data_IF_599607267239
#
_entry.id   IF_599607267239
#
_cell.length_a   1.000
_cell.length_b   1.000
_cell.length_c   1.000
_cell.angle_alpha   90.00
_cell.angle_beta   90.00
_cell.angle_gamma   90.00
#
_symmetry.space_group_name_H-M   'P 1'
#
loop_
_entity.id
_entity.type
_entity.pdbx_description
1 polymer ?
#
# COMPACT_ATOMS: atom_id res chain seq x y z
N UNK A 1 -3.30 1.16 -9.33
CA UNK A 1 -2.12 1.07 -9.63
C UNK A 1 -2.02 0.18 -10.70
N UNK A 2 -0.73 0.36 -11.42
CA UNK A 2 -0.39 0.10 -12.14
C UNK A 2 0.80 -0.67 -12.41
N UNK A 3 1.01 -2.13 -13.14
CA UNK A 3 1.89 -3.69 -12.69
C UNK A 3 3.43 -2.84 -12.61
N UNK A 4 4.03 -3.47 -11.63
CA UNK A 4 4.84 -3.59 -12.00
C UNK A 4 5.78 -4.90 -13.20
N UNK A 5 6.02 -4.12 -14.29
CA UNK A 5 6.75 -4.70 -15.33
C UNK A 5 8.35 -4.84 -15.31
N UNK A 6 8.74 -6.39 -14.93
CA UNK A 6 10.30 -6.31 -14.69
C UNK A 6 10.01 -6.10 -16.45
N UNK A 7 11.39 -5.83 -16.78
CA UNK A 7 12.04 -5.24 -18.14
C UNK A 7 13.38 -5.79 -17.47
N UNK A 8 14.08 -6.76 -18.89
CA UNK A 8 15.22 -6.79 -18.96
C UNK A 8 15.83 -5.52 -19.36
N UNK A 9 16.92 -5.12 -18.99
CA UNK A 9 17.98 -3.63 -18.91
C UNK A 9 17.57 -3.26 -20.55
N UNK A 10 18.10 -4.26 -21.36
CA UNK A 10 17.66 -3.57 -22.87
C UNK A 10 16.37 -3.08 -23.07
N UNK A 11 15.74 -4.01 -22.72
CA UNK A 11 14.11 -3.37 -23.37
C UNK A 11 13.84 -2.33 -22.24
N UNK A 12 14.67 -1.64 -21.08
CA UNK A 12 13.99 -0.55 -20.44
C UNK A 12 14.07 1.22 -21.28
N UNK A 13 13.18 1.77 -20.51
CA UNK A 13 13.26 2.72 -21.15
C UNK A 13 14.91 3.43 -21.17
N UNK A 14 14.76 4.86 -22.25
CA UNK A 14 16.07 5.32 -22.28
C UNK A 14 16.61 5.94 -20.99
N UNK A 15 15.54 6.81 -20.08
CA UNK A 15 16.10 7.45 -19.24
C UNK A 15 16.31 6.29 -18.20
N UNK A 16 16.40 5.02 -18.05
CA UNK A 16 16.16 3.94 -16.96
C UNK A 16 17.50 3.35 -17.31
N UNK A 17 17.68 3.33 -18.90
CA UNK A 17 19.39 3.02 -19.10
C UNK A 17 20.29 3.57 -18.64
N UNK A 18 19.92 5.08 -18.37
CA UNK A 18 21.28 6.21 -18.60
C UNK A 18 21.11 6.63 -17.18
N UNK A 19 20.46 5.73 -16.37
CA UNK A 19 20.74 5.96 -14.87
C UNK A 19 21.44 4.43 -14.63
N UNK A 20 21.44 3.15 -14.90
CA UNK A 20 21.82 1.84 -14.49
C UNK A 20 23.37 2.13 -14.93
N UNK A 21 23.45 3.04 -16.08
CA UNK A 21 24.83 3.41 -16.62
C UNK A 21 25.61 4.42 -15.86
N UNK A 22 24.67 5.00 -15.42
CA UNK A 22 25.80 6.31 -14.84
C UNK A 22 26.04 5.35 -12.92
N UNK A 23 25.03 4.35 -12.67
CA UNK A 23 25.40 3.84 -11.48
C UNK A 23 26.38 2.81 -11.93
N UNK A 24 26.68 1.68 -12.75
CA UNK A 24 27.60 0.84 -13.19
C UNK A 24 28.92 1.97 -13.28
N UNK A 25 28.79 3.39 -13.81
CA UNK A 25 30.42 4.18 -13.71
C UNK A 25 30.47 4.62 -12.44
N UNK A 26 29.60 4.76 -11.55
CA UNK A 26 29.98 5.08 -10.27
C UNK A 26 30.48 4.04 -9.28
N UNK A 27 29.93 3.26 -9.83
CA UNK A 27 30.73 1.12 -8.61
C UNK A 27 32.37 0.82 -9.36
N UNK A 28 32.12 1.23 -10.95
CA UNK A 28 33.48 1.23 -11.43
C UNK A 28 34.78 1.82 -10.54
N UNK A 29 34.34 3.33 -10.08
CA UNK A 29 35.36 3.77 -9.55
C UNK A 29 35.72 3.42 -8.22
N UNK A 30 34.89 2.77 -7.62
CA UNK A 30 35.18 2.07 -6.41
C UNK A 30 35.56 0.87 -6.50
N UNK A 31 35.19 -0.51 -7.31
CA UNK A 31 35.57 -1.75 -7.19
C UNK A 31 36.15 -1.67 -8.68
N UNK A 32 37.04 -2.95 -8.76
CA UNK A 32 37.60 -3.74 -9.78
C UNK A 32 36.76 -5.22 -9.66
N UNK A 33 35.55 -5.62 -8.49
CA UNK A 33 35.60 -7.11 -8.24
C UNK A 33 34.28 -7.32 -9.50
N UNK A 34 33.86 -7.88 -9.34
CA UNK A 34 32.29 -8.69 -10.26
C UNK A 34 30.88 -7.92 -9.64
N UNK A 35 31.21 -7.79 -8.30
CA UNK A 35 30.08 -7.55 -7.48
C UNK A 35 30.18 -6.22 -6.50
N UNK A 36 29.99 -4.97 -6.09
CA UNK A 36 27.99 -5.13 -6.85
C UNK A 36 27.85 -5.19 -8.08
N UNK A 37 26.61 -5.44 -8.81
CA UNK A 37 26.34 -4.87 -10.16
C UNK A 37 25.02 -4.96 -10.30
N UNK A 38 24.95 -4.18 -11.35
CA UNK A 38 23.00 -3.87 -11.87
C UNK A 38 22.77 -5.30 -12.57
N UNK A 39 21.71 -5.90 -11.94
CA UNK A 39 21.32 -6.91 -12.64
C UNK A 39 19.54 -6.77 -13.07
N UNK A 40 18.78 -5.83 -12.84
CA UNK A 40 17.57 -6.02 -13.10
C UNK A 40 16.82 -4.30 -12.59
N UNK A 41 16.51 -3.82 -13.41
CA UNK A 41 15.79 -2.89 -13.46
C UNK A 41 14.37 -2.91 -13.65
N UNK A 42 13.39 -2.24 -12.34
CA UNK A 42 11.97 -2.98 -12.46
C UNK A 42 11.48 -1.26 -12.60
N UNK A 43 10.58 -0.52 -13.08
CA UNK A 43 9.54 0.47 -12.82
C UNK A 43 8.71 0.48 -11.75
N UNK A 44 8.73 0.92 -10.74
CA UNK A 44 7.65 0.86 -9.65
C UNK A 44 6.99 2.32 -10.22
N UNK A 45 5.93 1.94 -10.75
CA UNK A 45 4.65 3.05 -11.10
C UNK A 45 4.01 3.83 -9.96
N UNK A 46 4.47 3.71 -8.86
CA UNK A 46 3.74 4.05 -7.62
C UNK A 46 3.73 5.47 -7.67
N UNK A 47 4.95 5.91 -7.79
CA UNK A 47 5.45 7.74 -8.00
C UNK A 47 5.73 7.94 -9.10
N UNK A 48 6.35 7.08 -10.63
CA UNK A 48 6.67 7.58 -11.48
C UNK A 48 8.35 6.89 -11.00
N UNK A 49 8.94 6.32 -10.31
CA UNK A 49 9.82 5.88 -10.34
C UNK A 49 10.25 4.70 -10.11
N UNK A 50 11.86 4.80 -11.05
CA UNK A 50 12.73 3.28 -10.97
C UNK A 50 12.91 2.80 -10.11
N UNK A 51 12.72 1.73 -9.55
CA UNK A 51 13.63 0.91 -8.92
C UNK A 51 14.63 0.12 -9.76
N UNK A 52 16.00 -0.27 -9.06
CA UNK A 52 17.47 -0.65 -9.33
C UNK A 52 17.36 -1.87 -8.53
N UNK A 53 17.45 -3.18 -9.19
CA UNK A 53 17.47 -4.48 -8.24
C UNK A 53 19.27 -4.99 -8.68
N UNK A 54 20.28 -4.20 -7.48
CA UNK A 54 21.55 -4.96 -7.42
C UNK A 54 22.17 -5.93 -6.94
N UNK A 55 22.83 -7.09 -7.94
CA UNK A 55 23.39 -7.90 -6.98
C UNK A 55 24.28 -7.28 -6.64
N UNK A 56 24.30 -7.67 -5.08
CA UNK A 56 25.46 -7.32 -4.72
C UNK A 56 26.69 -7.93 -3.69
N UNK A 57 26.20 -9.51 -4.11
CA UNK A 57 26.85 -10.77 -4.18
C UNK A 57 26.31 -11.79 -4.49
N UNK A 58 26.77 -13.29 -5.08
CA UNK A 58 25.67 -14.18 -5.56
C UNK A 58 24.34 -14.19 -5.01
N UNK A 59 23.54 -14.26 -5.38
CA UNK A 59 22.39 -14.14 -5.02
C UNK A 59 21.97 -13.71 -3.90
N UNK A 60 22.48 -11.98 -3.90
CA UNK A 60 22.12 -11.68 -2.96
C UNK A 60 21.85 -10.00 -3.67
N UNK A 61 20.29 -9.73 -3.40
CA UNK A 61 19.93 -8.65 -4.36
C UNK A 61 19.38 -7.73 -3.58
N UNK A 62 19.92 -6.33 -3.84
CA UNK A 62 19.48 -5.04 -3.16
C UNK A 62 18.74 -4.30 -4.41
N UNK A 63 17.40 -3.51 -3.51
CA UNK A 63 16.59 -2.95 -4.31
C UNK A 63 16.85 -1.17 -3.94
N UNK A 64 16.80 -0.66 -5.08
CA UNK A 64 17.20 1.25 -4.76
C UNK A 64 15.84 1.63 -5.23
N UNK A 65 15.27 2.62 -4.98
CA UNK A 65 14.14 3.33 -5.40
C UNK A 65 14.73 4.82 -5.68
N UNK A 66 14.47 5.10 -7.08
CA UNK A 66 14.70 6.22 -7.50
C UNK A 66 13.48 6.91 -7.13
N UNK A 67 13.79 8.30 -6.28
CA UNK A 67 12.92 8.85 -5.99
C UNK A 67 12.84 10.54 -6.12
N UNK A 68 11.80 11.19 -7.10
CA UNK A 68 11.87 11.90 -7.69
C UNK A 68 12.43 13.33 -7.82
N UNK A 69 13.01 13.77 -8.34
CA UNK A 69 12.55 15.16 -8.66
C UNK A 69 14.54 15.80 -8.81
N UNK A 70 15.00 15.98 -7.87
CA UNK A 70 16.43 16.78 -8.03
C UNK A 70 17.79 15.95 -6.70
N UNK A 71 17.39 14.70 -6.79
CA UNK A 71 18.49 14.00 -5.83
C UNK A 71 19.62 14.91 -6.68
N UNK A 72 20.63 15.18 -5.87
CA UNK A 72 21.85 16.11 -6.40
C UNK A 72 22.84 15.57 -7.12
N UNK A 73 23.97 15.93 -7.72
CA UNK A 73 24.89 15.97 -8.17
C UNK A 73 25.97 14.46 -7.76
N UNK A 74 25.47 13.90 -6.55
CA UNK A 74 26.06 12.85 -6.09
C UNK A 74 24.81 11.35 -5.65
N UNK A 75 23.98 11.72 -6.28
CA UNK A 75 23.07 10.32 -6.02
C UNK A 75 23.36 8.96 -6.23
N UNK A 76 24.46 8.89 -7.50
CA UNK A 76 24.68 7.74 -7.68
C UNK A 76 25.59 7.35 -7.23
N UNK A 77 26.72 8.28 -6.43
CA UNK A 77 27.94 7.70 -5.74
C UNK A 77 27.41 7.76 -4.22
N UNK A 78 26.24 8.73 -3.92
CA UNK A 78 25.78 7.71 -2.41
C UNK A 78 24.87 6.34 -2.51
N UNK A 79 24.44 6.43 -3.63
CA UNK A 79 23.85 4.64 -3.96
C UNK A 79 25.14 3.88 -4.12
N UNK A 80 26.32 3.91 -4.93
CA UNK A 80 27.57 3.06 -5.03
C UNK A 80 28.10 3.11 -3.87
N UNK A 81 27.97 3.93 -2.97
CA UNK A 81 28.59 3.47 -1.40
C UNK A 81 27.67 2.59 -0.42
N UNK A 82 26.45 2.95 -0.54
CA UNK A 82 25.80 1.88 -0.22
C UNK A 82 25.83 0.63 -0.58
N UNK A 83 25.71 0.36 -2.19
CA UNK A 83 26.43 -0.88 -2.55
C UNK A 83 27.49 -1.71 -2.10
N UNK A 84 28.15 -1.05 -1.64
CA UNK A 84 29.82 -1.45 -1.53
C UNK A 84 29.56 -2.16 0.00
N UNK A 85 29.17 -1.06 0.88
CA UNK A 85 28.89 -1.28 2.26
C UNK A 85 27.87 -2.65 2.38
N UNK A 86 26.78 -2.98 1.25
CA UNK A 86 25.93 -3.90 1.84
C UNK A 86 27.12 -5.15 0.94
N UNK A 87 27.93 -4.99 -0.04
CA UNK A 87 28.22 -5.72 -0.59
C UNK A 87 29.62 -6.46 0.66
N UNK A 88 30.48 -5.58 1.17
CA UNK A 88 31.21 -6.28 2.43
C UNK A 88 30.43 -7.03 3.35
N UNK A 89 29.31 -6.50 3.80
CA UNK A 89 28.54 -7.54 4.78
C UNK A 89 27.64 -8.53 4.04
N UNK A 90 27.44 -8.73 3.23
CA UNK A 90 26.87 -9.43 2.05
C UNK A 90 26.92 -11.34 2.71
N UNK A 91 28.04 -11.45 3.20
CA UNK A 91 28.26 -12.78 3.37
C UNK A 91 27.41 -13.60 5.02
N UNK A 92 26.93 -12.01 5.82
CA UNK A 92 26.05 -12.55 6.67
C UNK A 92 24.91 -12.25 6.94
N UNK A 93 24.25 -11.54 4.96
CA UNK A 93 22.94 -11.26 4.55
C UNK A 93 22.25 -12.73 3.73
N UNK A 94 23.28 -13.56 3.29
CA UNK A 94 22.76 -14.48 2.71
C UNK A 94 22.29 -15.77 2.87
N UNK A 95 22.22 -15.85 4.09
CA UNK A 95 22.54 -17.46 5.21
C UNK A 95 20.56 -16.65 5.40
N UNK A 96 20.17 -15.67 6.40
CA UNK A 96 19.56 -15.34 6.68
C UNK A 96 18.01 -15.31 4.90
N UNK A 97 19.03 -14.26 3.70
CA UNK A 97 18.05 -14.11 2.90
C UNK A 97 17.90 -15.60 1.99
N UNK A 98 18.39 -16.69 1.86
CA UNK A 98 17.74 -17.96 1.74
C UNK A 98 17.07 -18.70 2.34
N UNK A 99 16.83 -18.53 3.90
CA UNK A 99 16.40 -18.54 4.73
C UNK A 99 14.12 -18.27 4.16
N UNK A 100 14.67 -16.90 3.91
CA UNK A 100 13.69 -16.00 3.68
C UNK A 100 12.86 -16.64 2.06
N UNK A 101 13.97 -16.09 1.11
CA UNK A 101 13.47 -16.90 0.07
C UNK A 101 12.69 -18.27 -0.37
N UNK A 102 13.28 -19.19 0.27
CA UNK A 102 12.44 -20.73 0.56
C UNK A 102 11.33 -21.00 1.13
N UNK A 103 10.98 -19.93 2.47
CA UNK A 103 9.96 -19.54 3.24
C UNK A 103 8.80 -19.19 2.68
N UNK A 104 9.29 -17.73 1.46
CA UNK A 104 8.25 -17.20 0.97
C UNK A 104 7.75 -18.43 -0.43
N UNK A 105 8.90 -18.72 -0.98
CA UNK A 105 8.08 -20.18 -1.84
C UNK A 105 6.87 -20.99 -1.23
N UNK A 106 7.30 -21.39 -0.43
CA UNK A 106 6.56 -22.42 0.54
C UNK A 106 5.81 -21.60 0.98
N UNK A 107 5.32 -20.35 1.90
CA UNK A 107 4.25 -20.20 2.07
C UNK A 107 3.01 -19.84 0.69
N UNK A 108 3.91 -19.16 0.01
CA UNK A 108 3.11 -18.87 -1.15
C UNK A 108 2.68 -20.09 -2.17
N UNK A 109 3.51 -21.12 -2.26
CA UNK A 109 2.96 -22.69 -2.35
C UNK A 109 1.75 -23.12 -1.56
N UNK A 110 1.95 -23.15 -0.47
CA UNK A 110 0.56 -23.57 0.19
C UNK A 110 -0.47 -22.69 0.17
N UNK A 111 -0.71 -21.48 -0.20
CA UNK A 111 -1.89 -21.27 -0.89
C UNK A 111 -2.24 -20.69 -1.85
N UNK A 112 -1.20 -21.43 -2.99
CA UNK A 112 -1.86 -21.28 -3.93
C UNK A 112 -2.40 -22.74 -4.14
N UNK A 113 -1.82 -24.34 -3.27
CA UNK A 113 -2.41 -25.44 -3.50
C UNK A 113 -3.64 -25.61 -2.65
N UNK A 114 -4.16 -24.04 -2.16
CA UNK A 114 -5.04 -23.90 -1.66
C UNK A 114 -6.24 -23.47 -2.23
N UNK A 115 -5.55 -23.07 -3.53
CA UNK A 115 -6.59 -22.33 -4.53
C UNK A 115 -6.63 -20.24 -4.34
N UNK A 116 -5.68 -19.97 -3.75
CA UNK A 116 -5.41 -18.52 -3.98
C UNK A 116 -4.66 -18.07 -4.91
N UNK A 117 -5.33 -17.33 -6.02
CA UNK A 117 -4.64 -16.62 -6.74
C UNK A 117 -3.64 -15.92 -6.51
N UNK A 118 -2.20 -16.23 -6.19
CA UNK A 118 -1.25 -15.23 -5.67
C UNK A 118 0.03 -16.08 -6.49
N UNK A 119 0.56 -15.45 -7.04
CA UNK A 119 2.18 -15.35 -7.21
C UNK A 119 3.06 -14.63 -6.48
N UNK A 120 4.53 -15.55 -6.03
CA UNK A 120 5.74 -14.87 -5.60
C UNK A 120 6.49 -14.09 -7.30
N UNK A 121 6.70 -12.91 -7.00
CA UNK A 121 7.16 -12.70 -8.37
C UNK A 121 9.05 -12.24 -7.70
N UNK A 122 9.27 -11.96 -6.51
CA UNK A 122 10.86 -11.88 -6.03
C UNK A 122 10.79 -11.63 -5.04
N UNK A 123 12.13 -11.90 -4.37
CA UNK A 123 12.46 -11.31 -3.09
C UNK A 123 13.97 -10.71 -3.34
N UNK A 124 13.75 -9.76 -2.38
CA UNK A 124 14.84 -8.69 -2.61
C UNK A 124 14.94 -7.69 -1.23
N UNK A 125 16.53 -7.54 -1.04
CA UNK A 125 16.66 -7.06 0.49
C UNK A 125 16.78 -4.94 -0.04
N UNK A 126 15.53 -4.55 0.85
CA UNK A 126 15.67 -3.49 0.35
C UNK A 126 15.44 -2.63 1.63
N UNK A 127 16.29 -1.41 1.73
CA UNK A 127 16.28 -0.04 2.70
C UNK A 127 15.12 1.13 2.40
N UNK A 128 14.56 1.29 2.66
CA UNK A 128 13.83 2.42 2.21
C UNK A 128 14.54 3.41 2.58
N UNK A 129 14.96 4.52 0.97
CA UNK A 129 15.42 5.92 1.19
C UNK A 129 17.38 5.31 1.38
N UNK A 130 17.73 5.04 2.26
CA UNK A 130 19.06 5.03 2.21
C UNK A 130 19.62 4.08 3.12
N UNK A 131 20.98 2.86 2.59
CA UNK A 131 21.23 1.93 4.18
C UNK A 131 21.94 2.96 4.93
N UNK A 132 21.61 2.82 5.73
CA UNK A 132 22.22 3.49 7.18
C UNK A 132 22.75 2.71 8.40
N UNK A 133 21.68 1.47 8.35
CA UNK A 133 22.32 0.76 9.19
C UNK A 133 22.94 -0.98 9.08
N UNK A 134 24.01 -1.20 9.01
CA UNK A 134 24.73 -2.20 8.51
C UNK A 134 24.02 -3.86 8.51
N UNK A 135 23.71 -3.37 10.03
CA UNK A 135 23.76 -5.00 10.59
C UNK A 135 21.96 -5.87 10.28
N UNK A 136 20.77 -4.70 9.69
CA UNK A 136 19.58 -5.22 9.67
C UNK A 136 19.16 -5.36 8.29
N UNK A 137 19.07 -6.15 7.63
CA UNK A 137 18.55 -6.56 6.42
C UNK A 137 17.04 -6.32 6.60
N UNK A 138 16.68 -5.38 5.91
CA UNK A 138 14.91 -5.51 5.79
C UNK A 138 14.60 -6.28 3.93
N UNK A 139 14.08 -7.18 4.18
CA UNK A 139 13.42 -7.71 3.38
C UNK A 139 12.56 -7.39 2.46
N UNK A 140 12.12 -8.04 1.26
CA UNK A 140 11.02 -7.10 -0.02
C UNK A 140 10.75 -8.53 -0.62
N UNK A 141 9.03 -8.88 0.19
CA UNK A 141 8.32 -10.03 -1.23
C UNK A 141 7.65 -9.46 -1.77
N UNK A 142 8.14 -9.50 -3.20
CA UNK A 142 7.31 -8.55 -4.35
C UNK A 142 6.05 -9.78 -4.75
N UNK A 143 5.09 -9.59 -4.17
CA UNK A 143 3.62 -10.31 -4.72
C UNK A 143 2.68 -10.18 -5.77
N UNK A 144 2.41 -10.99 -6.62
CA UNK A 144 0.89 -10.89 -7.26
C UNK A 144 0.31 -11.51 -6.97
N UNK A 145 -1.56 -10.80 -7.62
CA UNK A 145 -2.99 -11.61 -7.36
C UNK A 145 -3.73 -10.65 -8.59
N UNK A 146 -4.87 -11.06 -8.13
CA UNK A 146 -5.79 -10.78 -9.06
C UNK A 146 -6.13 -9.36 -9.57
N UNK A 147 -5.58 -9.12 -11.48
CA UNK A 147 -5.80 -8.63 -11.90
C UNK A 147 -7.44 -8.09 -12.62
N UNK A 148 -7.55 -6.80 -12.46
CA UNK A 148 -8.76 -6.38 -13.07
C UNK A 148 -10.07 -6.57 -12.50
N UNK A 149 -10.28 -6.39 -11.41
CA UNK A 149 -10.97 -5.82 -10.49
C UNK A 149 -10.83 -6.07 -8.96
N UNK A 150 -9.73 -6.40 -8.62
CA UNK A 150 -9.47 -6.18 -6.98
C UNK A 150 -7.63 -6.10 -6.78
N UNK A 151 -7.18 -5.65 -7.00
CA UNK A 151 -5.20 -5.52 -7.73
C UNK A 151 -4.83 -5.76 -6.54
N UNK A 152 -4.29 -6.74 -6.10
CA UNK A 152 -2.75 -6.26 -5.63
C UNK A 152 -1.49 -5.88 -6.55
N UNK A 153 -0.92 -5.01 -6.44
CA UNK A 153 0.56 -5.32 -6.93
C UNK A 153 1.40 -4.92 -5.69
N UNK A 154 2.63 -4.85 -6.16
CA UNK A 154 3.91 -4.48 -4.86
C UNK A 154 3.26 -4.17 -3.83
N UNK A 155 3.71 -5.10 -2.97
CA UNK A 155 3.10 -5.28 -1.66
C UNK A 155 5.16 -5.52 -0.89
N UNK A 156 5.38 -4.40 -0.03
CA UNK A 156 5.91 -4.31 0.96
C UNK A 156 6.12 -5.03 1.63
N UNK A 157 7.31 -5.86 2.75
CA UNK A 157 7.15 -6.48 3.58
C UNK A 157 8.14 -6.44 4.19
N UNK A 158 8.35 -5.21 4.76
CA UNK A 158 9.50 -4.70 5.35
C UNK A 158 9.66 -5.46 7.02
N UNK A 159 10.61 -6.24 7.16
CA UNK A 159 10.54 -7.21 8.37
C UNK A 159 12.10 -7.34 9.19
N UNK A 160 12.14 -7.03 10.21
CA UNK A 160 13.54 -7.51 10.91
C UNK A 160 13.58 -8.93 11.17
N UNK A 161 12.36 -9.26 11.74
CA UNK A 161 12.55 -11.25 11.55
C UNK A 161 11.79 -11.97 10.87
N UNK A 162 12.35 -13.15 10.72
CA UNK A 162 11.13 -14.06 10.03
C UNK A 162 9.59 -14.59 10.97
N UNK A 163 9.57 -14.16 11.93
CA UNK A 163 8.50 -13.98 12.76
C UNK A 163 7.64 -12.75 12.06
N UNK A 164 8.06 -11.69 12.51
CA UNK A 164 7.69 -10.34 12.21
C UNK A 164 7.07 -10.50 10.63
N UNK A 165 7.50 -11.15 9.89
CA UNK A 165 7.64 -11.20 8.32
C UNK A 165 6.81 -12.75 8.17
N UNK A 166 6.65 -13.36 8.54
CA UNK A 166 5.38 -14.71 8.38
C UNK A 166 4.42 -13.74 8.49
N UNK A 167 3.50 -13.15 9.63
CA UNK A 167 2.73 -12.61 10.21
C UNK A 167 2.12 -11.68 9.05
N UNK A 168 3.06 -10.95 8.61
CA UNK A 168 3.18 -9.50 7.41
C UNK A 168 1.98 -10.51 6.08
N UNK A 169 3.19 -11.84 6.18
CA UNK A 169 2.72 -12.46 4.71
C UNK A 169 1.81 -13.00 4.69
N UNK A 170 0.96 -14.01 5.59
CA UNK A 170 -0.09 -14.74 6.37
C UNK A 170 -1.17 -13.65 6.12
N UNK A 171 -1.00 -12.38 6.69
CA UNK A 171 -2.30 -11.22 6.56
C UNK A 171 -2.64 -10.96 4.81
N UNK A 172 -1.31 -10.91 4.20
CA UNK A 172 -1.38 -10.42 3.16
C UNK A 172 -1.95 -12.13 2.48
N UNK A 173 -1.79 -13.18 2.12
CA UNK A 173 -2.81 -14.09 1.50
C UNK A 173 -3.84 -14.03 2.71
N UNK A 174 -4.11 -14.10 3.31
CA UNK A 174 -5.63 -13.67 3.99
C UNK A 174 -6.44 -12.89 3.75
N UNK A 175 -5.33 -11.64 2.96
CA UNK A 175 -6.36 -10.81 2.50
C UNK A 175 -6.32 -11.20 0.86
N UNK A 176 -5.85 -11.63 0.53
CA UNK A 176 -5.99 -12.31 -1.34
C UNK A 176 -6.79 -13.37 -1.02
N UNK A 177 -7.36 -13.99 -0.55
CA UNK A 177 -8.02 -15.06 0.08
C UNK A 177 -9.81 -14.32 -0.02
N UNK A 178 -9.86 -12.96 1.09
CA UNK A 178 -11.12 -12.13 0.90
C UNK A 178 -11.53 -11.52 -0.10
N UNK A 179 -10.08 -10.78 -0.87
CA UNK A 179 -10.42 -10.26 -2.61
C UNK A 179 -11.14 -11.59 -2.76
N UNK A 180 -10.53 -13.09 -3.68
CA UNK A 180 -10.96 -13.72 -4.69
C UNK A 180 -12.66 -14.42 -4.17
N UNK A 181 -13.03 -14.28 -2.93
CA UNK A 181 -13.92 -14.46 -2.63
C UNK A 181 -15.15 -13.51 -2.72
N UNK A 182 -14.62 -11.93 -2.75
CA UNK A 182 -14.60 -10.61 -3.61
C UNK A 182 -15.56 -10.33 -5.00
N UNK A 183 -14.45 -11.24 -5.85
CA UNK A 183 -14.65 -11.24 -7.48
C UNK A 183 -15.91 -12.45 -7.43
N UNK A 184 -16.23 -13.32 -7.59
CA UNK A 184 -16.99 -14.39 -7.03
C UNK A 184 -18.37 -13.10 -7.33
N UNK A 185 -18.12 -12.67 -6.09
CA UNK A 185 -19.80 -11.86 -5.80
C UNK A 185 -19.34 -10.99 -6.31
N UNK A 186 -19.21 -9.74 -6.91
CA UNK A 186 -18.48 -9.00 -7.81
C UNK A 186 -18.91 -9.03 -9.60
N UNK A 187 -18.45 -10.57 -9.64
CA UNK A 187 -18.58 -10.98 -11.40
C UNK A 187 -20.39 -11.40 -11.92
N UNK A 188 -20.76 -11.65 -10.68
CA UNK A 188 -22.39 -11.83 -10.27
C UNK A 188 -23.76 -10.71 -10.65
N UNK A 189 -22.83 -9.54 -9.93
CA UNK A 189 -23.61 -8.53 -9.73
C UNK A 189 -23.45 -7.52 -11.20
N UNK A 190 -22.02 -7.43 -11.67
CA UNK A 190 -21.29 -6.59 -12.87
C UNK A 190 -20.64 -5.33 -12.10
N UNK A 191 -20.09 -5.43 -10.93
CA UNK A 191 -19.45 -4.57 -10.21
C UNK A 191 -17.93 -4.74 -10.23
N UNK A 192 -17.34 -3.69 -9.87
CA UNK A 192 -15.39 -3.98 -10.14
C UNK A 192 -15.33 -3.78 -8.41
N UNK A 193 -16.21 -2.84 -7.57
CA UNK A 193 -15.49 -2.67 -6.03
C UNK A 193 -16.76 -2.89 -5.21
N UNK A 194 -16.22 -2.53 -3.60
CA UNK A 194 -17.63 -1.63 -2.84
C UNK A 194 -16.58 -0.15 -2.36
N UNK A 195 -17.54 0.38 -2.21
CA UNK A 195 -17.29 1.90 -1.77
C UNK A 195 -18.22 1.64 -0.05
N UNK A 196 -17.97 2.68 0.15
CA UNK A 196 -18.26 3.31 1.67
C UNK A 196 -19.37 4.61 1.09
N UNK A 197 -20.16 4.79 2.14
CA UNK A 197 -21.27 5.84 1.35
C UNK A 197 -20.51 7.24 1.76
N UNK A 198 -19.28 7.63 2.58
CA UNK A 198 -18.52 8.64 2.71
C UNK A 198 -17.51 8.78 1.31
N UNK A 199 -16.79 8.17 1.12
CA UNK A 199 -15.86 8.24 -0.08
C UNK A 199 -17.21 8.06 -1.65
N UNK A 200 -18.04 7.22 -1.58
CA UNK A 200 -18.99 7.85 -2.51
C UNK A 200 -19.25 9.03 -2.67
N UNK A 201 -19.83 9.80 -1.69
CA UNK A 201 -20.23 11.24 -1.46
C UNK A 201 -19.04 11.79 -1.46
N UNK A 202 -17.70 11.74 -1.26
CA UNK A 202 -16.63 12.54 -1.62
C UNK A 202 -16.41 12.82 -3.50
N UNK A 203 -17.22 11.69 -3.82
CA UNK A 203 -16.72 11.26 -5.60
C UNK A 203 -17.84 12.52 -6.14
N UNK A 204 -19.13 11.83 -5.43
CA UNK A 204 -19.99 12.72 -6.10
C UNK A 204 -20.47 14.14 -5.74
N UNK A 205 -19.36 14.76 -4.98
CA UNK A 205 -19.29 16.01 -4.80
C UNK A 205 -18.03 17.04 -5.42
N UNK A 206 -17.55 16.06 -6.27
CA UNK A 206 -16.44 17.00 -7.36
C UNK A 206 -17.22 17.23 -8.46
N UNK A 207 -16.25 18.04 -9.50
CA UNK A 207 -17.04 19.02 -10.69
C UNK A 207 -16.93 17.62 -11.61
N UNK A 208 -16.57 16.50 -11.32
CA UNK A 208 -16.34 15.89 -12.68
C UNK A 208 -16.54 14.18 -11.72
N UNK A 209 -17.18 13.88 -11.38
CA UNK A 209 -17.12 12.60 -10.88
C UNK A 209 -16.84 11.24 -11.69
N UNK A 210 -17.61 11.37 -12.93
CA UNK A 210 -16.84 10.31 -13.77
C UNK A 210 -15.56 10.52 -13.92
N UNK A 211 -15.11 11.42 -14.14
CA UNK A 211 -13.61 11.47 -14.28
C UNK A 211 -12.77 10.39 -12.76
N UNK A 212 -13.24 10.99 -11.87
CA UNK A 212 -12.82 10.21 -10.81
C UNK A 212 -13.03 8.72 -10.68
N UNK A 213 -13.93 8.30 -10.40
CA UNK A 213 -14.10 7.11 -11.19
C UNK A 213 -13.02 6.19 -12.18
N UNK A 214 -13.53 6.85 -13.50
CA UNK A 214 -12.44 6.15 -14.49
C UNK A 214 -10.90 6.56 -13.59
N UNK A 215 -10.74 7.13 -13.12
CA UNK A 215 -8.87 7.29 -12.68
C UNK A 215 -8.60 6.26 -11.74
N UNK A 216 -9.80 6.21 -10.59
CA UNK A 216 -9.65 5.00 -9.55
C UNK A 216 -9.86 3.41 -10.10
N UNK A 217 -9.71 3.41 -11.86
CA UNK A 217 -9.68 2.26 -11.86
C UNK A 217 -8.32 1.65 -12.09
N UNK A 218 -7.61 2.73 -12.56
CA UNK A 218 -6.06 2.63 -12.76
C UNK A 218 -4.84 2.85 -11.62
N UNK A 219 -5.57 4.28 -10.14
CA UNK A 219 -4.87 4.23 -9.40
C UNK A 219 -5.45 3.68 -7.73
N UNK A 220 -3.99 3.33 -6.89
CA UNK A 220 -4.68 2.71 -5.65
C UNK A 220 -4.99 3.83 -4.83
N UNK A 221 -4.35 5.10 -4.84
CA UNK A 221 -4.52 6.19 -4.32
C UNK A 221 -4.91 7.69 -5.16
N UNK A 222 -5.72 8.91 -4.49
CA UNK A 222 -6.41 9.79 -5.74
C UNK A 222 -6.86 10.87 -4.48
N UNK A 223 -5.76 11.77 -4.98
CA UNK A 223 -6.04 13.23 -3.79
C UNK A 223 -7.27 13.52 -5.03
N UNK A 224 -8.29 13.74 -3.91
CA UNK A 224 -9.61 15.31 -4.93
C UNK A 224 -9.38 16.10 -4.17
N UNK A 225 -10.54 17.14 -4.18
CA UNK A 225 -10.61 18.64 -3.60
C UNK A 225 -10.47 18.69 -1.71
N UNK A 226 -9.96 19.49 -1.77
CA UNK A 226 -9.76 20.24 -0.09
C UNK A 226 -8.77 18.88 0.45
N UNK A 227 -7.95 18.62 -0.19
CA UNK A 227 -6.96 17.56 0.71
C UNK A 227 -7.53 16.61 0.80
N UNK A 228 -8.28 16.15 0.51
CA UNK A 228 -9.28 14.60 0.49
C UNK A 228 -8.69 13.65 -0.30
N UNK A 229 -8.43 12.84 0.43
CA UNK A 229 -7.84 11.09 -0.57
C UNK A 229 -8.88 10.14 -0.35
N UNK A 230 -9.27 9.37 -1.78
CA UNK A 230 -9.83 8.13 -1.89
C UNK A 230 -8.69 6.78 -1.73
N UNK A 231 -8.71 5.82 -1.28
CA UNK A 231 -7.73 4.90 -0.99
C UNK A 231 -8.80 3.47 -1.62
N UNK A 232 -8.06 2.80 -2.77
CA UNK A 232 -8.40 1.35 -2.63
C UNK A 232 -7.64 0.68 -2.12
N UNK A 233 -8.30 -0.43 -1.75
CA UNK A 233 -7.71 -1.19 -0.19
C UNK A 233 -8.36 -2.47 -0.33
N UNK A 234 -8.40 -3.81 -0.81
CA UNK A 234 -8.62 -4.76 -1.02
C UNK A 234 -9.65 -4.69 -1.28
N UNK A 235 -10.32 -4.01 -2.52
CA UNK A 235 -11.63 -4.08 -3.65
C UNK A 235 -12.62 -3.06 -2.48
N UNK A 236 -12.10 -2.32 -1.83
CA UNK A 236 -13.04 -1.65 -0.79
C UNK A 236 -12.65 -0.11 -1.20
N UNK A 237 -12.88 0.75 -1.86
CA UNK A 237 -12.67 2.14 -1.71
C UNK A 237 -13.03 2.96 -0.61
N UNK A 238 -11.98 3.42 0.31
CA UNK A 238 -12.42 3.95 1.60
C UNK A 238 -11.83 5.64 0.88
N UNK A 239 -12.06 6.44 1.72
CA UNK A 239 -11.63 7.67 1.78
C UNK A 239 -10.68 8.24 3.17
N UNK A 240 -9.88 9.55 3.50
CA UNK A 240 -9.40 9.75 4.24
C UNK A 240 -9.11 11.48 4.31
N UNK A 241 -9.32 12.31 5.29
CA UNK A 241 -9.38 13.34 5.22
C UNK A 241 -9.54 14.05 6.84
N UNK A 242 -9.28 15.39 6.53
CA UNK A 242 -9.39 16.59 7.34
C UNK A 242 -10.51 17.39 6.78
N UNK A 243 -11.40 17.88 7.93
CA UNK A 243 -12.19 19.52 7.96
C UNK A 243 -11.79 19.82 8.70
N UNK A 244 -10.86 20.81 8.27
CA UNK A 244 -10.45 22.09 9.02
C UNK A 244 -11.07 23.38 9.33
N UNK A 245 -12.45 23.09 9.33
CA UNK A 245 -13.32 24.09 9.63
C UNK A 245 -14.25 23.58 11.05
N UNK A 246 -14.01 22.56 11.00
CA UNK A 246 -14.45 22.07 12.19
C UNK A 246 -13.37 20.83 13.17
N UNK A 247 -11.77 21.07 12.79
CA UNK A 247 -11.20 20.24 13.31
C UNK A 247 -11.01 18.64 13.61
N UNK A 248 -11.75 17.97 12.25
CA UNK A 248 -12.28 16.81 12.37
C UNK A 248 -11.26 16.09 11.79
N UNK A 249 -11.18 14.71 11.61
CA UNK A 249 -10.03 14.11 10.74
C UNK A 249 -10.57 12.14 10.92
N UNK A 250 -10.91 11.68 9.90
CA UNK A 250 -11.24 10.27 9.20
C UNK A 250 -10.23 9.70 8.19
N UNK A 251 -10.31 8.47 8.16
CA UNK A 251 -10.06 7.14 7.57
C UNK A 251 -11.12 6.25 7.74
N UNK A 252 -11.45 5.65 6.64
CA UNK A 252 -12.30 4.77 6.51
C UNK A 252 -13.48 4.73 7.47
N UNK A 253 -13.31 4.01 8.57
CA UNK A 253 -14.50 3.89 9.58
C UNK A 253 -14.33 4.86 10.60
N UNK A 254 -13.16 5.01 10.83
CA UNK A 254 -12.66 6.02 11.87
C UNK A 254 -13.12 7.36 11.65
N UNK A 255 -13.20 7.98 13.22
CA UNK A 255 -13.93 9.14 13.55
C UNK A 255 -12.55 9.86 14.37
N UNK A 256 -12.02 10.51 14.05
CA UNK A 256 -11.40 11.47 15.12
C UNK A 256 -11.27 12.68 15.74
N UNK A 257 -12.02 13.31 16.61
CA UNK A 257 -11.90 14.73 17.02
C UNK A 257 -11.09 15.15 17.70
N UNK A 258 -9.61 15.63 17.81
CA UNK A 258 -8.71 15.86 18.63
C UNK A 258 -9.46 16.90 19.58
N UNK A 259 -8.50 17.25 20.41
CA UNK A 259 -8.86 18.29 21.75
C UNK A 259 -9.95 18.09 22.42
N UNK A 260 -11.06 17.29 22.03
CA UNK A 260 -12.47 16.97 22.49
C UNK A 260 -12.58 15.93 23.14
N UNK A 261 -13.18 15.85 24.95
CA UNK A 261 -13.75 15.04 25.30
C UNK A 261 -15.45 15.24 25.62
N UNK A 262 -15.84 13.66 25.78
CA UNK A 262 -17.19 13.65 25.84
C UNK A 262 -17.17 12.52 27.19
N UNK A 263 -18.73 12.79 28.00
CA UNK A 263 -18.79 12.30 29.24
C UNK A 263 -18.90 10.61 28.72
N UNK A 264 -18.07 9.67 29.31
CA UNK A 264 -18.56 8.07 29.63
C UNK A 264 -19.63 7.40 28.96
N UNK A 265 -20.80 8.28 30.15
CA UNK A 265 -22.22 7.86 29.73
C UNK A 265 -22.84 8.62 28.78
N UNK A 266 -22.22 9.28 28.32
CA UNK A 266 -22.51 10.12 26.63
C UNK A 266 -21.97 9.08 25.62
N UNK A 267 -20.81 8.68 25.71
CA UNK A 267 -20.50 7.66 24.87
C UNK A 267 -21.06 6.62 24.48
N UNK A 268 -21.69 5.85 26.00
CA UNK A 268 -22.57 4.50 25.51
C UNK A 268 -23.62 4.86 24.57
N UNK A 269 -24.32 6.09 25.21
CA UNK A 269 -25.51 6.35 24.57
C UNK A 269 -25.73 6.70 23.06
N UNK A 270 -24.65 6.83 22.40
CA UNK A 270 -24.30 7.17 20.85
C UNK A 270 -24.34 5.54 19.90
N UNK A 271 -24.33 4.65 20.91
CA UNK A 271 -24.59 3.77 20.07
C UNK A 271 -25.51 3.75 19.11
N UNK A 272 -25.42 3.24 17.30
CA UNK A 272 -26.53 3.01 16.83
C UNK A 272 -27.20 4.73 16.43
N UNK A 273 -26.83 5.72 16.99
CA UNK A 273 -27.05 6.65 16.71
C UNK A 273 -26.56 7.20 15.36
N UNK A 274 -27.11 8.33 14.66
CA UNK A 274 -26.42 9.19 13.28
C UNK A 274 -24.84 9.59 14.16
N UNK A 275 -24.15 9.66 13.37
CA UNK A 275 -22.70 10.51 13.18
C UNK A 275 -23.04 12.14 13.41
N UNK A 276 -23.87 12.31 12.95
CA UNK A 276 -24.13 14.05 12.84
C UNK A 276 -24.63 14.12 14.37
N UNK A 277 -25.01 13.53 15.18
CA UNK A 277 -25.12 13.67 16.29
C UNK A 277 -24.28 13.75 17.16
N UNK A 278 -23.04 13.21 17.10
CA UNK A 278 -21.79 13.29 17.14
C UNK A 278 -21.07 14.45 16.85
N UNK A 279 -21.00 14.47 15.65
CA UNK A 279 -20.17 16.05 14.87
C UNK A 279 -20.54 16.58 13.37
N UNK A 280 -21.72 17.30 13.57
CA UNK A 280 -22.18 18.07 11.86
C UNK A 280 -20.76 18.19 10.92
N UNK A 281 -20.77 17.31 9.93
CA UNK A 281 -19.69 17.12 8.93
C UNK A 281 -19.94 17.25 7.67
N UNK A 282 -19.98 17.44 6.69
CA UNK A 282 -20.83 17.44 5.24
C UNK A 282 -20.17 16.47 4.48
N UNK A 283 -19.04 16.12 4.81
CA UNK A 283 -18.46 15.05 4.46
C UNK A 283 -18.82 13.68 4.81
N UNK A 284 -19.69 13.52 6.05
CA UNK A 284 -19.92 12.35 6.35
C UNK A 284 -22.04 12.14 6.18
N UNK A 285 -22.23 11.53 5.18
CA UNK A 285 -23.72 11.50 5.51
C UNK A 285 -24.69 10.89 6.19
N UNK A 286 -25.70 11.66 7.04
CA UNK A 286 -26.49 11.08 7.33
C UNK A 286 -26.90 9.87 8.02
N UNK A 287 -27.08 9.04 6.69
CA UNK A 287 -26.60 7.58 7.20
C UNK A 287 -25.93 6.85 7.83
N UNK A 288 -24.72 7.62 8.36
CA UNK A 288 -23.62 6.92 8.82
C UNK A 288 -24.45 6.61 10.27
N UNK A 289 -24.05 5.71 10.78
CA UNK A 289 -24.08 5.47 12.21
C UNK A 289 -22.76 5.34 13.06
N UNK A 290 -22.75 5.39 14.54
CA UNK A 290 -22.06 5.27 15.25
C UNK A 290 -21.58 3.87 15.91
N UNK A 291 -20.77 3.08 16.17
CA UNK A 291 -20.69 1.66 16.07
C UNK A 291 -19.80 1.64 17.84
N UNK A 292 -19.34 3.09 17.83
CA UNK A 292 -18.38 3.20 19.08
C UNK A 292 -18.18 4.27 19.17
N UNK A 293 -17.57 4.69 20.22
CA UNK A 293 -16.95 6.09 20.36
C UNK A 293 -16.47 5.87 21.44
N UNK A 294 -15.24 6.74 21.99
CA UNK A 294 -14.39 6.36 23.22
C UNK A 294 -13.73 8.08 23.37
N UNK A 295 -13.37 8.12 24.70
CA UNK A 295 -12.52 9.28 25.09
C UNK A 295 -10.49 8.33 24.83
N UNK A 296 -9.82 9.25 23.47
CA UNK A 296 -8.68 8.36 23.87
C UNK A 296 -7.61 9.61 23.89
N UNK A 297 -6.05 9.26 24.69
CA UNK A 297 -5.34 10.46 24.86
C UNK A 297 -3.80 9.26 25.05
N UNK A 298 -3.08 10.69 25.04
CA UNK A 298 -1.87 10.11 24.97
C UNK A 298 -0.97 11.13 25.43
N UNK A 299 -0.29 11.24 26.64
CA UNK A 299 0.64 12.20 27.50
C UNK A 299 -0.96 13.39 27.81
N UNK A 300 -1.09 14.60 27.28
CA UNK A 300 -1.72 15.97 27.50
C UNK A 300 -2.53 15.88 26.35
N UNK A 301 -2.20 14.72 24.97
CA UNK A 301 -3.32 15.12 24.23
C UNK A 301 -4.73 14.32 24.62
N UNK A 302 -5.69 14.36 23.82
CA UNK A 302 -6.78 14.19 24.85
C UNK A 302 -7.96 14.11 22.83
N UNK A 303 -8.41 13.42 22.88
CA UNK A 303 -9.67 13.13 21.51
C UNK A 303 -10.38 12.09 21.52
N UNK A 304 -11.20 12.45 20.86
CA UNK A 304 -12.28 11.28 20.55
C UNK A 304 -12.69 10.76 19.57
N UNK A 305 -11.97 9.05 19.25
CA UNK A 305 -12.58 8.54 18.56
C UNK A 305 -13.76 8.36 18.19
N UNK A 306 -14.08 7.66 17.02
CA UNK A 306 -15.64 7.30 17.46
C UNK A 306 -15.44 6.21 15.98
N UNK A 307 -16.05 4.83 16.03
CA UNK A 307 -15.73 3.93 14.99
C UNK A 307 -17.67 3.80 14.16
N UNK A 308 -17.38 4.04 13.02
CA UNK A 308 -18.31 4.54 12.18
C UNK A 308 -18.63 3.02 11.25
N UNK A 309 -20.33 3.14 10.93
CA UNK A 309 -20.83 1.96 10.22
C UNK A 309 -21.70 2.43 8.93
N UNK A 310 -20.68 2.90 7.62
CA UNK A 310 -21.08 3.68 6.60
C UNK A 310 -21.26 2.44 5.80
N UNK A 311 -22.79 3.26 5.44
CA UNK A 311 -23.12 1.67 4.43
C UNK A 311 -22.35 1.49 3.33
N UNK A 312 -22.60 0.17 2.95
CA UNK A 312 -21.50 0.13 1.46
C UNK A 312 -22.26 -0.11 0.30
N UNK A 313 -21.91 0.25 -0.71
CA UNK A 313 -22.22 -0.21 -1.99
C UNK A 313 -21.22 -0.73 -3.08
N UNK A 314 -21.86 -2.16 -3.64
CA UNK A 314 -21.47 -2.77 -5.18
C UNK A 314 -21.01 -1.34 -6.03
N UNK A 315 -19.73 -1.29 -6.93
CA UNK A 315 -19.52 0.22 -7.75
C UNK A 315 -19.27 -0.22 -9.31
N UNK A 316 -19.58 -0.29 -10.06
CA UNK A 316 -18.82 -0.52 -11.13
C UNK A 316 -18.39 1.07 -11.59
N UNK A 317 -16.77 1.07 -11.36
CA UNK A 317 -16.18 2.29 -11.75
C UNK A 317 -16.26 2.72 -13.35
N UNK A 318 -16.90 1.95 -14.43
CA UNK A 318 -16.93 2.18 -15.66
C UNK A 318 -18.50 3.09 -16.31
N UNK A 319 -19.16 2.43 -15.68
CA UNK A 319 -20.43 3.37 -15.96
C UNK A 319 -20.88 3.97 -14.28
N UNK A 320 -20.52 4.21 -13.30
CA UNK A 320 -20.43 4.82 -12.26
C UNK A 320 -21.80 4.44 -11.08
N UNK A 321 -22.21 3.07 -11.79
CA UNK A 321 -23.74 2.26 -11.49
C UNK A 321 -23.00 1.77 -10.05
N UNK A 322 -24.16 2.00 -9.35
CA UNK A 322 -23.65 1.29 -7.56
C UNK A 322 -24.92 0.82 -7.15
N UNK A 323 -24.84 -0.50 -6.40
CA UNK A 323 -26.21 -1.06 -5.93
C UNK A 323 -25.87 -1.04 -4.34
N UNK A 324 -26.81 -1.27 -3.47
CA UNK A 324 -26.45 -1.43 -2.46
C UNK A 324 -25.98 -3.00 -2.04
N UNK A 325 -24.83 -2.64 -1.05
CA UNK A 325 -24.90 -4.08 -0.32
C UNK A 325 -25.92 -4.58 0.31
N UNK A 326 -26.12 -6.27 0.49
CA UNK A 326 -27.48 -6.58 1.69
C UNK A 326 -26.59 -6.41 2.82
N UNK A 327 -27.55 -5.77 3.52
CA UNK A 327 -26.69 -6.19 5.21
C UNK A 327 -27.24 -7.52 5.66
N UNK A 328 -26.76 -8.38 5.37
CA UNK A 328 -26.46 -9.53 5.51
C UNK A 328 -25.42 -10.13 6.22
N UNK A 329 -25.35 -10.35 7.53
CA UNK A 329 -24.80 -11.65 8.49
C UNK A 329 -23.45 -11.51 8.23
N UNK A 330 -22.81 -10.60 9.21
CA UNK A 330 -21.30 -11.32 9.62
C UNK A 330 -21.58 -11.92 10.54
N UNK A 331 -21.37 -13.17 10.30
CA UNK A 331 -21.28 -14.33 11.35
C UNK A 331 -19.22 -14.52 11.60
#
# INVERSE_FOLDING_TARGET
MKTFKPFDLDDAPEHVRQGCAAFDSALATRTTREWPKVVKATIAEIHGDVDYVVEIAPAVEMLFTWETAHAGDHFWDDAADAAMRAAEVSHTLKGPYREFVDHARKLIGDAEADGCAIDLVGVAIAEPMRWWQQDRPMYLATLTGLKENLRPGPCWITAETVTEWDERLLCLIGHQRRLAASLETFASIGADATIDAIALRLILDEPEPDGIMLTLRDVVRLKVAAGRTLTWEGGHITSSGADPSMSIHWSGERLWLPEASIPESACAALYGRPASDLVACTAIPDGVRLLEVVNEGDGDATWVEARLSPPRCYLDLGSGRHWPVAEGSSR
#
